data_IF_621282211775
#
_entry.id   IF_621282211775
#
_cell.length_a   1.000
_cell.length_b   1.000
_cell.length_c   1.000
_cell.angle_alpha   90.00
_cell.angle_beta   90.00
_cell.angle_gamma   90.00
#
_symmetry.space_group_name_H-M   'P 1'
#
loop_
_entity.id
_entity.type
_entity.pdbx_description
1 polymer ?
#
# COMPACT_ATOMS: atom_id res chain seq x y z
N UNK A 1 20.97 3.15 10.57
CA UNK A 1 19.84 4.14 10.37
C UNK A 1 18.81 3.46 8.96
N UNK A 2 17.89 3.75 8.68
CA UNK A 2 17.13 2.79 7.75
C UNK A 2 16.29 4.19 6.75
N UNK A 3 17.33 4.35 5.25
CA UNK A 3 17.43 5.18 4.42
C UNK A 3 16.59 4.82 3.39
N UNK A 4 15.73 3.94 3.52
CA UNK A 4 15.31 3.63 2.18
C UNK A 4 14.30 4.46 1.76
N UNK A 5 13.74 5.31 2.43
CA UNK A 5 12.52 6.45 1.83
C UNK A 5 13.62 7.66 1.37
N UNK A 6 12.43 7.90 -0.08
CA UNK A 6 13.00 9.66 -0.67
C UNK A 6 12.72 10.63 0.29
N UNK A 7 11.14 9.93 0.31
CA UNK A 7 11.33 11.33 1.47
C UNK A 7 10.68 10.94 3.24
N UNK A 8 11.14 10.28 4.11
CA UNK A 8 11.16 10.63 5.14
C UNK A 8 10.08 10.62 6.07
N UNK A 9 9.65 11.92 5.82
CA UNK A 9 8.65 13.62 6.48
C UNK A 9 7.00 12.37 6.67
N UNK A 10 6.35 12.39 7.90
CA UNK A 10 5.40 11.73 7.33
C UNK A 10 4.17 12.35 6.47
N UNK A 11 3.79 11.40 5.57
CA UNK A 11 2.96 11.96 4.89
C UNK A 11 1.28 12.26 5.11
N UNK A 12 0.39 12.80 5.08
CA UNK A 12 -1.08 12.80 5.15
C UNK A 12 -1.62 11.65 4.63
N UNK A 13 -0.81 10.64 3.36
CA UNK A 13 -1.71 9.58 2.75
C UNK A 13 -1.74 8.77 3.79
N UNK A 14 -3.01 7.44 3.75
CA UNK A 14 -3.35 6.65 4.65
C UNK A 14 -2.47 5.30 4.06
N UNK A 15 -1.36 5.20 3.04
CA UNK A 15 -0.55 4.05 2.19
C UNK A 15 0.06 5.34 1.45
N UNK A 16 1.59 4.94 1.67
CA UNK A 16 2.74 5.55 0.81
C UNK A 16 3.53 4.38 -0.12
N UNK A 17 3.50 4.52 -1.55
CA UNK A 17 4.28 3.25 -2.31
C UNK A 17 5.56 4.46 -2.36
N UNK A 18 6.95 4.28 -2.44
CA UNK A 18 8.12 4.28 -2.40
C UNK A 18 8.90 3.09 -3.30
N UNK A 19 8.71 3.47 -4.78
CA UNK A 19 9.36 2.19 -5.77
C UNK A 19 9.68 1.01 -4.79
N UNK A 20 10.45 0.66 -3.83
CA UNK A 20 10.48 -0.93 -3.20
C UNK A 20 9.68 -1.02 -2.12
N UNK A 21 9.02 0.33 -1.60
CA UNK A 21 8.94 0.10 0.06
C UNK A 21 7.27 0.58 0.08
N UNK A 22 7.07 0.09 0.62
CA UNK A 22 5.20 0.27 1.21
C UNK A 22 5.26 0.76 2.60
N UNK A 23 4.25 1.70 3.04
CA UNK A 23 4.24 2.30 4.31
C UNK A 23 3.01 2.51 4.67
N UNK A 24 2.35 2.37 5.75
CA UNK A 24 1.09 2.48 6.15
C UNK A 24 0.57 3.30 7.64
N UNK A 25 -0.38 3.52 7.99
CA UNK A 25 -0.74 4.84 8.84
C UNK A 25 -0.82 3.53 10.63
N UNK A 26 -1.55 2.07 9.62
CA UNK A 26 -1.32 1.34 11.05
C UNK A 26 -2.32 0.77 10.62
N UNK A 27 -3.62 -0.58 11.39
CA UNK A 27 -4.44 -1.52 11.18
C UNK A 27 -5.62 -0.65 10.46
N UNK A 28 -6.14 0.52 10.59
CA UNK A 28 -7.39 1.14 9.74
C UNK A 28 -6.73 1.58 8.41
N UNK A 29 -5.92 1.23 7.69
CA UNK A 29 -5.29 1.51 6.70
C UNK A 29 -4.67 -0.15 5.78
N UNK A 30 -4.88 -1.34 6.92
CA UNK A 30 -4.65 -2.29 6.61
C UNK A 30 -5.30 -2.72 5.01
N UNK A 31 -6.45 -2.78 5.10
CA UNK A 31 -7.18 -2.62 3.55
C UNK A 31 -6.42 -2.30 2.05
N UNK A 32 -6.44 -0.66 2.11
CA UNK A 32 -5.51 -0.51 1.54
C UNK A 32 -3.87 -0.52 1.26
N UNK A 33 -3.37 -0.64 2.22
CA UNK A 33 -2.46 -1.56 2.67
C UNK A 33 -1.96 -2.67 1.82
N UNK A 34 -2.63 -3.88 1.61
CA UNK A 34 -2.65 -5.21 1.13
C UNK A 34 -3.04 -5.51 -0.22
N UNK A 35 -3.92 -3.89 -0.44
CA UNK A 35 -4.68 -3.56 -1.94
C UNK A 35 -3.12 -3.11 -3.00
N UNK A 36 -2.59 -2.28 -2.74
CA UNK A 36 -0.96 -1.59 -2.70
C UNK A 36 -0.06 -2.44 -2.78
N UNK A 37 0.05 -3.65 -2.30
CA UNK A 37 1.08 -4.54 -2.33
C UNK A 37 0.87 -5.61 -3.51
N UNK A 38 -0.43 -6.01 -3.30
CA UNK A 38 -1.42 -7.10 -4.17
C UNK A 38 -0.91 -5.62 -6.26
N UNK A 39 -1.45 -4.89 -5.98
CA UNK A 39 -1.11 -3.88 -7.24
C UNK A 39 0.54 -3.72 -7.59
N UNK A 40 1.35 -3.63 -6.86
CA UNK A 40 2.63 -3.79 -6.95
C UNK A 40 3.24 -4.96 -7.57
N UNK A 41 3.27 -6.30 -6.98
CA UNK A 41 3.24 -7.38 -7.47
C UNK A 41 2.69 -7.83 -8.22
N UNK A 42 1.26 -8.09 -8.68
CA UNK A 42 0.73 -8.61 -9.42
C UNK A 42 -0.12 -7.91 -10.42
N UNK A 43 0.16 -6.55 -10.51
CA UNK A 43 -0.63 -5.91 -11.61
C UNK A 43 -2.24 -5.40 -11.03
N UNK A 44 -2.50 -4.18 -11.40
CA UNK A 44 -4.38 -3.59 -11.13
C UNK A 44 -4.43 -4.17 -11.11
N UNK A 45 -5.10 -5.33 -12.07
CA UNK A 45 -6.99 -5.99 -12.35
C UNK A 45 -6.23 -6.72 -11.32
N UNK A 46 -5.70 -7.58 -10.83
CA UNK A 46 -5.31 -8.68 -9.76
C UNK A 46 -5.79 -7.91 -8.31
N UNK A 47 -5.65 -6.66 -7.93
CA UNK A 47 -5.94 -5.83 -7.08
C UNK A 47 -7.16 -5.76 -7.11
N UNK A 48 -7.54 -5.00 -8.04
CA UNK A 48 -9.31 -4.77 -8.40
C UNK A 48 -10.08 -5.90 -7.98
N UNK A 49 -9.94 -6.93 -8.40
CA UNK A 49 -10.35 -9.03 -8.46
C UNK A 49 -10.74 -8.81 -6.90
N UNK A 50 -9.63 -8.82 -6.10
CA UNK A 50 -9.29 -9.01 -4.85
C UNK A 50 -10.37 -7.99 -4.08
N UNK A 51 -10.23 -6.90 -4.37
CA UNK A 51 -11.20 -5.48 -3.41
C UNK A 51 -12.66 -5.98 -3.75
N UNK A 52 -12.74 -6.42 -5.03
CA UNK A 52 -14.23 -6.74 -4.97
C UNK A 52 -15.08 -7.79 -4.20
N UNK A 53 -13.87 -8.92 -3.73
CA UNK A 53 -13.74 -10.23 -3.24
C UNK A 53 -14.24 -9.68 -1.65
N UNK A 54 -13.87 -8.69 -1.31
CA UNK A 54 -13.42 -7.99 -0.14
C UNK A 54 -14.72 -7.36 0.36
N UNK A 55 -15.30 -6.78 -0.50
CA UNK A 55 -16.65 -6.11 -0.16
C UNK A 55 -17.93 -6.90 0.24
N UNK A 56 -17.83 -8.04 0.44
CA UNK A 56 -19.03 -8.73 0.80
C UNK A 56 -20.14 -7.96 1.70
#
# INVERSE_FOLDING_TARGET
MCNELSDPREAKSKVVVDSRVITSKGLGTFLEFSLAIVEKLLGREKALEIEKLMLC
#
